data_IF_323187345984
#
_entry.id   IF_323187345984
#
_cell.length_a   1.000
_cell.length_b   1.000
_cell.length_c   1.000
_cell.angle_alpha   90.00
_cell.angle_beta   90.00
_cell.angle_gamma   90.00
#
_symmetry.space_group_name_H-M   'P 1'
#
loop_
_entity.id
_entity.type
_entity.pdbx_description
1 polymer ?
#
# COMPACT_ATOMS: atom_id res chain seq x y z
N UNK A 1 27.90 1.71 17.21
CA UNK A 1 27.14 2.03 16.18
C UNK A 1 25.20 1.61 16.21
N UNK A 2 24.63 2.68 16.41
CA UNK A 2 22.93 2.22 16.76
C UNK A 2 22.73 1.04 15.51
N UNK A 3 22.06 0.25 15.77
CA UNK A 3 21.18 -0.73 14.99
C UNK A 3 20.26 -0.19 13.74
N UNK A 4 20.47 -0.18 12.42
CA UNK A 4 19.51 0.23 11.40
C UNK A 4 17.82 0.13 12.02
N UNK A 5 16.71 0.49 12.15
CA UNK A 5 15.92 0.29 12.19
C UNK A 5 14.97 -0.73 11.32
N UNK A 6 14.20 -1.31 11.61
CA UNK A 6 13.44 -2.68 10.23
C UNK A 6 12.00 -2.53 9.78
N UNK A 7 11.79 -2.46 8.79
CA UNK A 7 10.67 -2.21 8.05
C UNK A 7 10.26 -3.24 7.48
N UNK A 8 8.78 -3.78 7.60
CA UNK A 8 8.30 -5.01 6.95
C UNK A 8 7.69 -4.31 5.95
N UNK A 9 7.24 -4.32 4.69
CA UNK A 9 6.66 -3.92 3.59
C UNK A 9 5.76 -5.15 3.01
N UNK A 10 4.32 -5.77 3.59
CA UNK A 10 3.43 -6.27 3.20
C UNK A 10 2.65 -5.93 1.99
N UNK A 11 2.63 -6.68 1.45
CA UNK A 11 1.61 -6.16 0.19
C UNK A 11 0.46 -7.82 -0.34
N UNK A 12 -0.58 -7.44 -1.14
CA UNK A 12 -1.35 -8.30 -1.83
C UNK A 12 -1.68 -7.48 -3.30
N UNK A 13 -0.98 -8.50 -4.40
CA UNK A 13 -1.29 -8.03 -5.77
C UNK A 13 -2.19 -8.37 -6.68
N UNK A 14 -2.88 -8.15 -7.55
CA UNK A 14 -3.92 -8.80 -8.62
C UNK A 14 -2.88 -8.72 -9.74
N UNK A 15 -2.61 -7.13 -10.53
CA UNK A 15 -2.18 -7.11 -11.10
C UNK A 15 -0.39 -6.67 -11.20
N UNK A 16 0.04 -7.27 -10.27
CA UNK A 16 1.44 -6.31 -10.43
C UNK A 16 1.49 -4.99 -9.78
N UNK A 17 1.05 -4.36 -9.71
CA UNK A 17 0.92 -2.73 -9.85
C UNK A 17 1.39 -2.42 -7.92
N UNK A 18 0.41 -2.99 -7.21
CA UNK A 18 0.96 -3.14 -5.54
C UNK A 18 2.34 -3.48 -5.37
N UNK A 19 3.21 -4.89 -6.35
CA UNK A 19 3.98 -4.81 -5.65
C UNK A 19 4.88 -4.07 -6.29
N UNK A 20 4.81 -3.45 -7.75
CA UNK A 20 5.80 -2.35 -8.00
C UNK A 20 5.80 -1.38 -7.65
N UNK A 21 4.73 -0.70 -6.58
CA UNK A 21 4.58 0.22 -5.49
C UNK A 21 5.30 0.13 -4.40
N UNK A 22 5.70 -1.41 -3.86
CA UNK A 22 6.33 -1.92 -2.29
C UNK A 22 7.47 -2.07 -2.63
N UNK A 23 7.93 -2.31 -4.36
CA UNK A 23 9.43 -2.06 -4.10
C UNK A 23 9.99 -0.82 -4.30
N UNK A 24 9.27 0.25 -5.43
CA UNK A 24 9.76 2.07 -5.30
C UNK A 24 9.52 2.15 -3.71
N UNK A 25 8.72 2.17 -3.19
CA UNK A 25 8.40 2.13 -1.40
C UNK A 25 10.32 2.10 -0.78
N UNK A 26 10.26 0.71 -1.21
CA UNK A 26 11.83 -0.62 -0.21
C UNK A 26 12.60 0.31 -0.89
N UNK A 27 13.01 0.87 -2.02
CA UNK A 27 14.11 1.47 -2.55
C UNK A 27 14.50 2.43 -1.61
N UNK A 28 13.43 3.62 -1.41
CA UNK A 28 13.46 4.73 -0.96
C UNK A 28 13.91 4.52 0.53
N UNK A 29 12.93 3.70 1.13
CA UNK A 29 13.05 3.10 2.51
C UNK A 29 14.80 2.65 2.85
N UNK A 30 14.99 1.84 2.14
CA UNK A 30 16.63 1.18 2.51
C UNK A 30 17.49 2.39 2.38
N UNK A 31 17.76 3.70 2.33
CA UNK A 31 18.89 4.58 2.26
C UNK A 31 19.08 4.96 3.75
N UNK A 32 17.64 4.67 4.75
CA UNK A 32 17.84 4.89 6.36
C UNK A 32 17.18 3.92 7.20
N UNK A 33 16.52 2.27 6.46
CA UNK A 33 16.49 1.41 7.34
C UNK A 33 16.89 0.15 6.73
N UNK A 34 16.56 -0.70 7.30
CA UNK A 34 16.51 -2.15 6.52
C UNK A 34 15.31 -2.79 6.44
N UNK A 35 14.90 -2.85 5.35
CA UNK A 35 13.51 -3.06 4.68
C UNK A 35 13.39 -4.60 4.35
N UNK A 36 11.97 -5.41 4.40
CA UNK A 36 12.25 -6.86 3.84
C UNK A 36 10.83 -6.28 3.09
N UNK A 37 10.12 -6.76 2.51
CA UNK A 37 9.21 -7.14 1.12
C UNK A 37 8.39 -8.47 0.89
N UNK A 38 7.26 -8.62 1.76
CA UNK A 38 7.07 -9.85 1.29
C UNK A 38 5.07 -9.53 0.58
N UNK A 39 5.20 -10.81 0.00
CA UNK A 39 3.46 -10.79 -0.79
C UNK A 39 2.69 -11.24 0.08
N UNK A 40 1.93 -11.23 0.44
CA UNK A 40 1.00 -11.72 1.60
C UNK A 40 0.46 -13.25 1.23
N UNK A 41 0.49 -13.37 0.04
CA UNK A 41 0.00 -14.75 -0.95
C UNK A 41 1.39 -15.59 -0.76
N UNK A 42 2.70 -15.37 -0.24
CA UNK A 42 3.59 -16.35 -0.41
C UNK A 42 3.90 -16.45 0.85
N UNK A 43 3.89 -15.45 2.00
CA UNK A 43 4.45 -15.42 3.56
C UNK A 43 3.86 -14.45 4.48
N UNK A 44 3.50 -15.37 5.44
CA UNK A 44 3.44 -14.03 6.71
C UNK A 44 4.55 -14.01 7.86
N UNK A 45 5.21 -13.36 7.31
CA UNK A 45 6.56 -13.55 8.78
C UNK A 45 6.30 -12.83 9.59
N UNK A 46 6.97 -13.04 11.29
CA UNK A 46 6.68 -12.47 11.99
C UNK A 46 6.90 -11.32 12.38
N UNK A 47 5.81 -10.81 13.10
CA UNK A 47 5.92 -8.93 12.82
C UNK A 47 6.85 -8.49 14.05
N UNK A 48 7.39 -9.69 15.21
CA UNK A 48 7.75 -9.20 15.79
C UNK A 48 9.31 -8.50 16.12
N UNK A 49 9.96 -9.11 15.02
CA UNK A 49 11.43 -8.92 14.14
C UNK A 49 11.36 -7.50 13.46
N UNK A 50 10.11 -6.25 13.75
CA UNK A 50 10.28 -5.65 12.80
C UNK A 50 9.99 -4.19 13.48
N UNK A 51 10.42 -3.04 13.67
CA UNK A 51 10.02 -1.58 14.42
C UNK A 51 8.77 -1.30 13.54
N UNK A 52 8.40 -1.21 12.37
CA UNK A 52 7.40 -0.51 11.63
C UNK A 52 6.60 -1.49 10.28
N UNK A 53 5.33 -1.65 10.51
CA UNK A 53 4.71 -2.46 9.85
C UNK A 53 4.45 -1.23 8.77
N UNK A 54 4.14 -2.03 7.18
CA UNK A 54 3.62 -1.18 6.21
C UNK A 54 2.39 -2.40 5.16
N UNK A 55 1.87 -1.89 5.69
CA UNK A 55 0.45 -2.62 4.11
C UNK A 55 0.14 -2.14 3.32
N UNK A 56 0.10 -2.94 1.83
CA UNK A 56 -0.34 -1.92 0.47
C UNK A 56 -1.04 -3.21 -0.13
N UNK A 57 -2.29 -2.50 -0.63
CA UNK A 57 -3.67 -3.43 -1.05
C UNK A 57 -4.09 -2.67 -2.38
N UNK A 58 -4.21 -3.63 -3.39
CA UNK A 58 -4.96 -2.44 -4.40
C UNK A 58 -6.64 -2.51 -4.15
N UNK A 59 -7.44 -1.52 -4.31
CA UNK A 59 -8.43 -1.12 -4.59
C UNK A 59 -9.47 -2.19 -6.18
N UNK A 60 -10.42 -2.42 -5.51
CA UNK A 60 -11.14 -3.04 -6.52
C UNK A 60 -12.81 -3.09 -5.98
N UNK A 61 -13.60 -2.54 -6.75
CA UNK A 61 -14.98 -2.30 -6.50
C UNK A 61 -15.25 -1.39 -5.42
N UNK A 62 -14.63 -0.76 -4.93
CA UNK A 62 -13.85 0.10 -3.49
C UNK A 62 -13.73 -0.48 -2.67
N UNK A 63 -13.28 -1.77 -2.66
CA UNK A 63 -12.70 -2.61 -1.41
C UNK A 63 -11.07 -3.30 -1.76
N UNK A 64 -10.45 -3.16 -0.36
CA UNK A 64 -9.16 -3.61 -0.68
C UNK A 64 -8.89 -5.77 -0.34
N UNK A 65 -7.92 -5.83 -1.08
CA UNK A 65 -7.70 -7.11 -1.20
C UNK A 65 -8.05 -8.17 0.05
N UNK A 66 -8.78 -9.19 -0.32
CA UNK A 66 -9.21 -10.00 0.56
C UNK A 66 -8.16 -11.07 1.71
N UNK A 67 -6.82 -10.87 1.40
CA UNK A 67 -5.67 -11.06 2.15
C UNK A 67 -5.55 -9.99 2.64
N UNK A 68 -5.12 -8.73 2.61
CA UNK A 68 -5.00 -7.67 3.15
C UNK A 68 -5.98 -7.50 4.53
N UNK A 69 -7.39 -7.32 4.30
CA UNK A 69 -8.42 -7.89 5.08
C UNK A 69 -8.17 -8.37 6.14
N UNK A 70 -7.96 -9.88 5.60
CA UNK A 70 -7.82 -10.85 7.22
C UNK A 70 -6.26 -10.61 7.42
N UNK A 71 -5.50 -10.34 7.26
CA UNK A 71 -4.38 -9.49 7.95
C UNK A 71 -4.49 -8.68 8.78
N UNK A 72 -5.33 -8.04 8.76
CA UNK A 72 -5.63 -6.58 9.22
C UNK A 72 -6.88 -7.79 10.39
N UNK A 73 -7.41 -8.04 10.29
CA UNK A 73 -8.22 -8.68 11.32
C UNK A 73 -7.71 -9.81 11.88
N UNK A 74 -6.94 -9.79 11.63
CA UNK A 74 -5.90 -11.51 12.38
C UNK A 74 -4.83 -10.52 13.25
N UNK A 75 -4.54 -9.14 13.14
CA UNK A 75 -3.21 -8.74 13.70
C UNK A 75 -3.93 -6.94 14.18
N UNK A 76 -4.80 -7.53 14.49
CA UNK A 76 -5.22 -5.96 15.12
C UNK A 76 -4.69 -5.33 16.18
N UNK A 77 -4.47 -5.94 17.19
CA UNK A 77 -3.38 -5.76 18.47
C UNK A 77 -2.47 -5.35 18.04
N UNK A 78 -1.43 -5.92 16.85
CA UNK A 78 -0.13 -5.97 17.12
C UNK A 78 -0.04 -4.39 16.24
N UNK A 79 -0.81 -4.07 15.01
CA UNK A 79 -1.40 -3.22 14.34
C UNK A 79 -1.50 -2.00 15.22
N UNK A 80 -2.37 -2.35 16.25
CA UNK A 80 -2.70 -1.08 17.23
C UNK A 80 -1.98 -0.65 17.84
N UNK A 81 -0.44 -1.20 18.46
CA UNK A 81 0.25 -0.57 19.01
C UNK A 81 2.21 -0.73 18.22
N UNK A 82 2.03 -1.21 17.84
CA UNK A 82 3.24 -1.10 16.76
C UNK A 82 2.95 0.01 15.47
N UNK A 83 3.98 0.52 15.11
CA UNK A 83 3.79 1.66 14.05
C UNK A 83 3.35 1.10 12.88
N UNK A 84 2.37 1.56 12.06
CA UNK A 84 2.11 1.09 11.23
C UNK A 84 1.59 2.30 9.27
N UNK A 85 2.21 1.63 8.91
CA UNK A 85 1.60 2.75 7.58
C UNK A 85 0.61 1.97 6.74
N UNK A 86 -0.55 2.53 5.63
CA UNK A 86 -1.11 2.08 5.25
C UNK A 86 -1.16 2.85 3.52
N UNK A 87 -1.17 1.76 2.56
CA UNK A 87 -0.91 2.86 1.32
C UNK A 87 -2.02 1.78 0.07
N UNK A 88 -2.47 2.49 -0.28
CA UNK A 88 -4.12 1.76 -1.35
C UNK A 88 -3.41 2.24 -2.98
N UNK A 89 -3.47 1.24 -4.15
CA UNK A 89 -3.39 1.18 -5.40
C UNK A 89 -5.01 1.83 -5.57
N UNK A 90 -5.33 2.59 -6.91
CA UNK A 90 -6.47 2.47 -6.98
C UNK A 90 -6.25 4.02 -8.48
N UNK A 91 -6.75 3.62 -9.19
CA UNK A 91 -7.19 4.66 -10.37
C UNK A 91 -7.55 5.93 -10.56
N UNK A 92 -8.50 6.13 -9.19
CA UNK A 92 -9.03 7.24 -8.97
C UNK A 92 -8.60 7.70 -8.13
N UNK A 93 -7.37 8.51 -8.32
CA UNK A 93 -7.06 9.54 -6.45
C UNK A 93 -7.72 10.30 -5.83
N UNK A 94 -8.44 11.04 -6.33
CA UNK A 94 -9.13 11.80 -6.13
C UNK A 94 -10.44 11.22 -4.91
N UNK A 95 -10.40 9.92 -5.37
CA UNK A 95 -11.53 9.70 -4.23
C UNK A 95 -10.60 7.78 -3.52
N UNK A 96 -9.55 8.21 -2.74
CA UNK A 96 -9.09 7.45 -2.30
C UNK A 96 -8.92 7.64 -0.97
N UNK A 97 -9.41 9.00 -0.44
CA UNK A 97 -9.39 9.27 0.90
C UNK A 97 -11.18 8.22 1.26
N UNK A 98 -11.81 8.51 0.27
CA UNK A 98 -13.07 7.52 0.76
C UNK A 98 -12.78 6.22 0.98
N UNK A 99 -12.02 5.23 -0.04
CA UNK A 99 -11.33 4.06 0.30
C UNK A 99 -11.09 3.68 1.22
N UNK A 100 -9.91 4.14 1.88
CA UNK A 100 -9.46 4.34 3.12
C UNK A 100 -9.69 4.13 4.25
N UNK A 101 -11.24 5.22 4.58
CA UNK A 101 -11.96 5.43 5.49
C UNK A 101 -12.60 3.94 5.35
N UNK A 102 -13.66 3.79 4.49
CA UNK A 102 -14.11 2.38 3.96
C UNK A 102 -13.68 1.22 4.41
N UNK A 103 -12.28 1.49 4.14
CA UNK A 103 -11.84 -0.18 4.36
C UNK A 103 -10.80 -0.30 5.93
N UNK A 104 -9.83 0.80 5.98
CA UNK A 104 -9.06 0.95 7.39
C UNK A 104 -9.97 1.23 8.70
N UNK A 105 -9.93 0.53 9.02
CA UNK A 105 -11.35 0.28 10.61
C UNK A 105 -10.35 1.61 11.70
N UNK A 106 -11.19 2.53 12.53
CA UNK A 106 -10.90 3.99 12.70
C UNK A 106 -9.83 3.77 14.02
N UNK A 107 -9.94 2.93 14.62
CA UNK A 107 -8.87 2.89 15.35
C UNK A 107 -7.38 2.59 14.99
N UNK A 108 -7.18 2.25 14.21
CA UNK A 108 -5.71 1.67 13.20
C UNK A 108 -5.76 2.78 12.26
N UNK A 109 -6.59 3.49 11.69
CA UNK A 109 -6.35 4.88 11.08
C UNK A 109 -5.94 5.81 11.61
N UNK A 110 -6.00 6.44 12.95
CA UNK A 110 -5.39 6.87 13.75
C UNK A 110 -4.27 6.62 14.30
N UNK A 111 -3.98 5.55 14.05
CA UNK A 111 -2.97 5.03 14.92
C UNK A 111 -1.67 4.87 13.61
N UNK A 112 -2.11 5.37 12.64
CA UNK A 112 -1.35 4.90 10.95
C UNK A 112 -0.13 6.32 11.37
N UNK A 113 1.14 6.13 10.78
CA UNK A 113 2.56 6.93 10.94
C UNK A 113 2.02 7.68 9.41
N UNK A 114 1.59 6.79 8.51
CA UNK A 114 1.62 7.56 7.21
C UNK A 114 -0.24 6.66 6.17
N UNK A 115 -0.57 7.44 5.70
CA UNK A 115 -1.34 6.60 5.00
C UNK A 115 -2.12 7.40 3.64
N UNK A 116 -1.79 6.73 2.54
CA UNK A 116 -1.97 7.68 1.15
C UNK A 116 -2.31 6.38 -0.10
N UNK A 117 -2.60 6.69 -1.10
CA UNK A 117 -2.99 6.37 -2.29
C UNK A 117 -1.18 6.33 -3.13
N UNK A 118 -0.96 5.27 -3.44
CA UNK A 118 -0.06 5.59 -4.74
C UNK A 118 -0.31 5.41 -6.24
N UNK A 119 -1.63 5.81 -6.20
CA UNK A 119 -1.96 6.11 -7.74
C UNK A 119 -2.43 4.48 -8.34
N UNK A 120 -2.19 4.19 -9.38
CA UNK A 120 -2.95 3.30 -10.07
C UNK A 120 -2.04 2.57 -11.45
N UNK A 121 -2.19 1.85 -12.27
CA UNK A 121 -1.92 1.19 -13.24
C UNK A 121 -3.19 0.59 -14.30
N UNK A 122 -3.61 0.84 -14.92
CA UNK A 122 -4.47 -0.10 -15.94
C UNK A 122 -4.07 -0.74 -17.13
N UNK A 123 -4.04 -2.45 -17.04
CA UNK A 123 -3.24 -2.76 -18.09
C UNK A 123 -3.81 -4.27 -18.36
N UNK A 124 -4.99 -4.11 -19.64
CA UNK A 124 -5.81 -5.11 -20.31
C UNK A 124 -5.27 -6.21 -20.33
N UNK A 125 -4.06 -5.81 -21.04
CA UNK A 125 -3.09 -7.30 -20.64
C UNK A 125 -2.86 -8.48 -19.87
N UNK A 126 -2.73 -7.88 -18.80
CA UNK A 126 -2.92 -8.46 -17.46
C UNK A 126 -4.47 -9.11 -17.18
N UNK A 127 -5.11 -8.96 -17.50
CA UNK A 127 -7.37 -8.91 -17.46
C UNK A 127 -7.50 -10.22 -18.33
N UNK A 128 -8.19 -11.17 -18.01
CA UNK A 128 -9.13 -12.59 -19.11
C UNK A 128 -10.40 -11.82 -18.99
N UNK A 129 -11.10 -12.22 -19.93
CA UNK A 129 -12.69 -12.05 -20.02
C UNK A 129 -13.24 -10.43 -20.07
N UNK A 130 -14.09 -10.55 -19.39
CA UNK A 130 -15.03 -9.37 -19.27
C UNK A 130 -14.29 -8.83 -17.86
N UNK A 131 -13.70 -8.55 -17.20
CA UNK A 131 -12.33 -7.28 -16.54
C UNK A 131 -11.33 -7.29 -17.58
N UNK A 132 -11.10 -7.04 -18.62
CA UNK A 132 -10.40 -7.17 -19.69
C UNK A 132 -10.88 -5.70 -20.55
N UNK A 133 -12.34 -6.42 -20.92
CA UNK A 133 -13.12 -5.04 -21.62
C UNK A 133 -13.76 -3.56 -20.69
N UNK A 134 -13.88 -4.14 -19.29
CA UNK A 134 -14.41 -3.51 -18.47
C UNK A 134 -13.06 -2.41 -18.74
N UNK A 135 -12.04 -2.99 -18.44
CA UNK A 135 -10.63 -1.81 -18.04
C UNK A 135 -10.53 -1.07 -19.11
N UNK A 136 -10.44 -2.32 -20.55
CA UNK A 136 -10.36 -0.98 -21.78
C UNK A 136 -11.44 0.16 -21.87
N UNK A 137 -12.52 -0.11 -21.81
CA UNK A 137 -13.94 0.84 -21.59
C UNK A 137 -13.27 2.20 -20.34
N UNK A 138 -13.20 1.54 -19.36
CA UNK A 138 -12.48 2.12 -17.97
C UNK A 138 -10.87 3.36 -18.50
N UNK A 139 -10.02 2.73 -19.23
CA UNK A 139 -9.27 3.70 -19.53
C UNK A 139 -9.46 4.27 -20.70
N UNK A 140 -10.56 4.19 -21.63
CA UNK A 140 -11.01 4.69 -22.86
C UNK A 140 -11.60 6.41 -21.99
N UNK A 141 -13.01 5.98 -20.93
CA UNK A 141 -13.63 6.98 -20.20
C UNK A 141 -12.67 7.91 -19.87
N UNK A 142 -11.53 7.31 -19.17
CA UNK A 142 -10.45 8.66 -18.47
C UNK A 142 -9.42 9.33 -19.63
N UNK A 143 -8.90 8.79 -20.55
CA UNK A 143 -8.18 9.30 -21.20
C UNK A 143 -9.11 10.69 -22.35
N UNK A 144 -10.39 10.38 -22.49
CA UNK A 144 -11.24 11.31 -22.92
C UNK A 144 -11.73 12.20 -21.55
N UNK A 145 -11.85 12.08 -20.25
CA UNK A 145 -11.70 13.24 -19.36
C UNK A 145 -10.75 13.59 -19.31
N UNK A 146 -9.39 13.32 -19.65
CA UNK A 146 -8.04 14.20 -19.33
C UNK A 146 -7.56 13.19 -17.73
N UNK A 147 -8.03 12.47 -17.17
CA UNK A 147 -7.62 11.84 -15.96
C UNK A 147 -5.97 10.94 -15.82
N UNK A 148 -5.51 11.27 -15.43
CA UNK A 148 -3.62 10.55 -15.24
C UNK A 148 -4.35 9.33 -14.57
N UNK A 149 -3.82 7.83 -15.18
CA UNK A 149 -3.46 7.34 -14.88
C UNK A 149 -2.58 6.49 -14.51
N UNK A 150 -1.33 6.92 -13.43
CA UNK A 150 -0.44 6.61 -13.30
C UNK A 150 0.32 6.41 -11.73
N UNK A 151 1.58 5.76 -11.49
CA UNK A 151 1.85 5.57 -10.07
C UNK A 151 2.12 6.88 -9.79
N UNK A 152 1.82 7.32 -8.58
CA UNK A 152 1.92 8.72 -7.83
C UNK A 152 3.83 8.78 -7.19
N UNK A 153 4.19 8.65 -7.71
CA UNK A 153 5.83 9.14 -7.16
C UNK A 153 6.27 9.66 -6.25
N UNK A 154 5.46 10.94 -6.27
CA UNK A 154 5.57 11.59 -5.30
C UNK A 154 4.65 11.44 -4.34
N UNK A 155 3.31 10.97 -3.99
CA UNK A 155 2.70 10.20 -3.18
C UNK A 155 3.86 9.25 -2.43
N UNK A 156 4.96 8.54 -2.71
CA UNK A 156 5.79 7.22 -2.46
C UNK A 156 6.68 7.82 -1.66
N UNK A 157 7.22 9.17 -2.17
CA UNK A 157 8.23 10.00 -1.76
C UNK A 157 7.67 10.45 -0.58
N UNK A 158 6.73 11.02 -0.46
CA UNK A 158 6.19 12.03 0.74
C UNK A 158 6.23 10.77 1.31
N UNK A 159 5.45 9.93 1.68
CA UNK A 159 5.24 8.40 2.32
C UNK A 159 6.65 7.65 3.08
N UNK A 160 7.21 7.48 2.13
CA UNK A 160 8.49 7.30 2.81
C UNK A 160 9.43 8.13 3.72
N UNK A 161 8.89 9.54 3.80
CA UNK A 161 9.70 10.59 4.53
C UNK A 161 8.97 10.97 5.42
N UNK A 162 7.57 10.06 5.64
CA UNK A 162 6.97 10.26 7.04
C UNK A 162 7.21 8.89 7.72
N UNK A 163 7.66 8.02 7.06
CA UNK A 163 7.81 6.84 7.90
C UNK A 163 9.65 7.10 8.40
N UNK A 164 10.53 7.88 7.80
CA UNK A 164 11.56 8.35 8.36
C UNK A 164 11.44 8.91 9.70
N UNK A 165 10.48 9.98 9.30
CA UNK A 165 10.41 10.88 10.33
C UNK A 165 10.30 9.62 11.63
N UNK A 166 8.90 8.70 11.59
CA UNK A 166 8.78 8.48 12.46
C UNK A 166 9.54 7.59 13.04
N UNK A 167 10.55 6.29 12.42
CA UNK A 167 11.66 6.08 13.06
C UNK A 167 12.48 6.22 13.61
N UNK A 168 12.83 7.85 13.45
CA UNK A 168 13.58 8.47 14.32
C UNK A 168 13.03 9.24 15.41
N UNK A 169 11.78 9.20 15.94
CA UNK A 169 11.16 9.93 17.07
C UNK A 169 11.04 8.38 18.11
N UNK A 170 11.03 6.80 17.45
CA UNK A 170 11.66 5.72 18.09
C UNK A 170 12.98 5.28 19.00
N UNK A 171 13.70 6.38 18.66
CA UNK A 171 15.35 6.57 19.27
C UNK A 171 15.26 7.58 20.72
#
# INVERSE_FOLDING_TARGET
MSEKRRVLILYATKNGTTKKCANMLADKIDAFAEVTVNNLADADPPTSSYDLIVLGSPIRMGRIHKKVKKYIKNNKNILGVKPFAFYICNAYQDIARRYIIKNLPPKLREHTVAVDTFGGELNPTFQKGMDRRATEMLLKNMEKNGNDISINRRNISNFANKIKTALKKMQ
#
